data_IF_323993648271
#
_entry.id   IF_323993648271
#
_cell.length_a   1.000
_cell.length_b   1.000
_cell.length_c   1.000
_cell.angle_alpha   90.00
_cell.angle_beta   90.00
_cell.angle_gamma   90.00
#
_symmetry.space_group_name_H-M   'P 1'
#
loop_
_entity.id
_entity.type
_entity.pdbx_description
1 polymer ?
#
# COMPACT_ATOMS: atom_id res chain seq x y z
N UNK A 1 9.25 23.97 30.81
CA UNK A 1 8.18 25.02 30.06
C UNK A 1 7.74 23.53 28.84
N UNK A 2 7.00 23.01 29.16
CA UNK A 2 6.33 21.93 27.69
C UNK A 2 5.67 23.19 26.62
N UNK A 3 6.31 23.85 25.86
CA UNK A 3 5.67 24.58 24.73
C UNK A 3 4.59 24.68 24.28
N UNK A 4 4.03 25.55 25.00
CA UNK A 4 2.04 25.68 24.46
C UNK A 4 1.75 25.28 22.98
N UNK A 5 2.64 25.74 21.86
CA UNK A 5 2.69 25.34 20.55
C UNK A 5 2.64 23.77 20.65
N UNK A 6 3.77 23.29 21.45
CA UNK A 6 3.59 21.84 21.08
C UNK A 6 2.54 20.77 21.34
N UNK A 7 2.23 21.42 22.50
CA UNK A 7 0.70 20.76 23.35
C UNK A 7 -0.51 21.03 22.26
N UNK A 8 -0.56 22.07 21.86
CA UNK A 8 -1.47 22.43 20.75
C UNK A 8 -1.69 21.74 19.11
N UNK A 9 -0.47 20.92 19.01
CA UNK A 9 -0.27 20.44 17.43
C UNK A 9 -0.43 18.57 18.42
N UNK A 10 0.41 18.25 19.54
CA UNK A 10 -0.17 17.18 19.90
C UNK A 10 -0.98 16.58 20.83
N UNK A 11 -1.65 17.62 21.19
CA UNK A 11 -2.30 17.50 22.89
C UNK A 11 -3.94 16.93 22.27
N UNK A 12 -4.27 16.45 21.49
CA UNK A 12 -5.70 15.47 21.25
C UNK A 12 -5.94 14.52 20.77
N UNK A 13 -4.69 13.81 20.82
CA UNK A 13 -4.43 12.43 20.29
C UNK A 13 -4.32 11.43 20.98
N UNK A 14 -5.88 10.90 21.50
CA UNK A 14 -6.06 9.95 21.79
C UNK A 14 -6.68 8.92 20.92
N UNK A 15 -5.79 7.71 20.18
CA UNK A 15 -5.88 7.19 18.90
C UNK A 15 -6.13 5.65 19.09
N UNK A 16 -7.07 5.47 20.70
CA UNK A 16 -7.90 4.73 20.98
C UNK A 16 -6.98 2.70 20.83
N UNK A 17 -5.69 2.81 21.15
CA UNK A 17 -4.76 2.09 20.78
C UNK A 17 -5.12 0.60 21.47
N UNK A 18 -5.67 0.63 22.84
CA UNK A 18 -5.76 -0.82 23.26
C UNK A 18 -7.61 -0.47 23.77
N UNK A 19 -8.28 0.26 23.24
CA UNK A 19 -9.73 0.49 23.58
C UNK A 19 -10.55 0.39 22.53
N UNK A 20 -11.71 -0.04 22.51
CA UNK A 20 -12.97 0.15 21.26
C UNK A 20 -13.10 1.64 21.07
N UNK A 21 -13.60 2.13 20.15
CA UNK A 21 -13.88 3.78 19.09
C UNK A 21 -15.21 3.85 20.43
N UNK A 22 -14.94 4.73 21.06
CA UNK A 22 -16.58 5.31 21.59
C UNK A 22 -17.14 6.28 20.73
N UNK A 23 -18.74 5.75 20.95
CA UNK A 23 -19.87 6.19 19.84
C UNK A 23 -19.68 7.76 19.52
N UNK A 24 -19.13 8.11 20.34
CA UNK A 24 -19.08 10.01 19.92
C UNK A 24 -18.11 9.75 18.91
N UNK A 25 -16.84 9.26 19.03
CA UNK A 25 -15.37 9.22 18.40
C UNK A 25 -15.99 8.59 16.85
N UNK A 26 -16.69 8.59 16.78
CA UNK A 26 -16.81 7.89 15.23
C UNK A 26 -17.24 8.96 14.31
N UNK A 27 -17.06 8.46 12.92
CA UNK A 27 -16.58 9.52 11.88
C UNK A 27 -18.08 8.92 10.59
N UNK A 28 -18.24 10.24 10.38
CA UNK A 28 -19.22 9.89 8.92
C UNK A 28 -18.68 9.59 7.74
N UNK A 29 -19.46 9.64 6.53
CA UNK A 29 -18.88 8.73 5.71
C UNK A 29 -17.84 9.52 4.37
N UNK A 30 -18.07 11.22 5.03
CA UNK A 30 -16.91 12.19 4.34
C UNK A 30 -15.32 11.72 4.14
N UNK A 31 -14.89 11.24 5.70
CA UNK A 31 -13.98 11.02 6.65
C UNK A 31 -13.19 9.65 5.51
N UNK A 32 -13.93 8.50 5.20
CA UNK A 32 -13.58 7.50 4.58
C UNK A 32 -13.56 7.61 3.12
N UNK A 33 -14.17 8.50 2.28
CA UNK A 33 -14.45 8.97 0.88
C UNK A 33 -13.13 9.66 0.75
N UNK A 34 -12.87 10.29 1.47
CA UNK A 34 -11.83 11.23 1.23
C UNK A 34 -10.42 10.46 1.64
N UNK A 35 -10.35 9.74 2.63
CA UNK A 35 -9.36 8.92 2.58
C UNK A 35 -8.90 7.86 1.69
N UNK A 36 -9.91 6.88 1.45
CA UNK A 36 -9.77 6.02 0.28
C UNK A 36 -9.21 6.74 -0.90
N UNK A 37 -10.24 7.98 -1.61
CA UNK A 37 -9.49 8.24 -2.46
C UNK A 37 -8.04 9.18 -2.48
N UNK A 38 -7.56 9.61 -1.43
CA UNK A 38 -6.18 10.31 -1.36
C UNK A 38 -5.50 9.31 -0.94
N UNK A 39 -5.38 7.76 -0.18
CA UNK A 39 -4.45 6.33 -0.40
C UNK A 39 -4.45 5.59 -2.00
N UNK A 40 -5.08 6.21 -2.67
CA UNK A 40 -5.28 5.64 -3.84
C UNK A 40 -5.29 6.23 -5.09
N UNK A 41 -4.85 7.56 -5.01
CA UNK A 41 -4.25 8.82 -6.00
C UNK A 41 -2.53 8.80 -5.60
N UNK A 42 -2.01 7.70 -5.24
CA UNK A 42 -0.74 7.72 -4.74
C UNK A 42 0.27 7.58 -5.56
N UNK A 43 1.53 8.20 -4.94
CA UNK A 43 2.66 8.36 -5.63
C UNK A 43 3.05 7.18 -6.22
N UNK A 44 2.40 5.66 -6.03
CA UNK A 44 2.97 4.49 -6.58
C UNK A 44 2.26 4.37 -8.41
N UNK A 45 1.32 5.38 -8.00
CA UNK A 45 0.58 5.27 -9.45
C UNK A 45 0.98 5.33 -10.46
N UNK A 46 2.11 6.53 -10.65
CA UNK A 46 3.15 6.92 -11.39
C UNK A 46 4.17 5.58 -12.09
N UNK A 47 4.29 4.98 -11.13
CA UNK A 47 5.00 3.25 -11.23
C UNK A 47 4.19 2.03 -12.10
N UNK A 48 3.25 2.42 -10.75
CA UNK A 48 2.42 0.68 -11.74
C UNK A 48 1.95 1.26 -13.46
N UNK A 49 0.91 2.33 -13.98
CA UNK A 49 1.09 2.54 -15.03
C UNK A 49 1.57 2.74 -16.06
N UNK A 50 2.72 2.79 -16.09
CA UNK A 50 4.30 2.59 -16.95
C UNK A 50 4.73 0.82 -16.67
N UNK A 51 4.55 0.27 -15.93
CA UNK A 51 4.14 -1.27 -15.69
C UNK A 51 3.35 -2.23 -16.54
N UNK A 52 2.38 -1.85 -16.85
CA UNK A 52 1.43 -2.08 -17.53
C UNK A 52 1.38 -2.00 -19.43
N UNK A 53 1.81 -0.90 -19.37
CA UNK A 53 2.47 -0.90 -20.60
C UNK A 53 3.74 -1.56 -21.24
N UNK A 54 5.35 -1.37 -19.89
CA UNK A 54 5.99 -2.34 -20.65
C UNK A 54 5.51 -3.64 -20.17
N UNK A 55 5.12 -4.17 -19.70
CA UNK A 55 4.42 -5.92 -20.06
C UNK A 55 3.62 -6.15 -21.22
N UNK A 56 3.73 -5.37 -22.11
CA UNK A 56 2.43 -4.91 -23.11
C UNK A 56 1.22 -5.83 -23.12
N UNK A 57 0.13 -4.82 -22.02
CA UNK A 57 -0.81 -5.41 -21.68
C UNK A 57 -1.99 -4.68 -22.80
N UNK A 58 -2.72 -5.28 -23.54
CA UNK A 58 -3.84 -5.33 -24.30
C UNK A 58 -4.60 -4.18 -23.67
N UNK A 59 -5.13 -2.97 -24.31
CA UNK A 59 -6.00 -2.22 -23.72
C UNK A 59 -7.72 -2.76 -23.25
N UNK A 60 -7.70 -4.10 -23.60
CA UNK A 60 -8.97 -4.63 -23.40
C UNK A 60 -8.74 -5.04 -22.20
N UNK A 61 -7.57 -6.08 -21.95
CA UNK A 61 -7.15 -6.46 -20.69
C UNK A 61 -6.79 -5.98 -19.98
N UNK A 62 -6.64 -4.27 -19.87
CA UNK A 62 -6.49 -3.60 -19.01
C UNK A 62 -7.29 -3.01 -18.22
N UNK A 63 -8.26 -2.91 -19.18
CA UNK A 63 -9.95 -2.02 -18.88
C UNK A 63 -10.29 -3.39 -17.97
N UNK A 64 -10.91 -4.39 -18.65
CA UNK A 64 -11.43 -5.24 -18.00
C UNK A 64 -10.86 -6.12 -16.75
N UNK A 65 -9.47 -6.18 -16.83
CA UNK A 65 -8.80 -6.84 -15.38
C UNK A 65 -8.88 -5.66 -14.42
N UNK A 66 -8.97 -4.33 -14.47
CA UNK A 66 -9.03 -3.33 -13.54
C UNK A 66 -10.49 -3.07 -13.03
N UNK A 67 -11.40 -3.20 -13.84
CA UNK A 67 -12.77 -3.70 -13.08
C UNK A 67 -13.37 -4.56 -12.53
N UNK A 68 -12.80 -5.69 -12.98
CA UNK A 68 -13.18 -6.76 -12.35
C UNK A 68 -12.44 -7.07 -11.04
N UNK A 69 -11.06 -6.58 -11.06
CA UNK A 69 -9.66 -6.51 -9.63
C UNK A 69 -10.24 -5.51 -8.77
N UNK A 70 -10.99 -4.57 -9.20
CA UNK A 70 -10.84 -3.66 -8.45
C UNK A 70 -12.39 -3.62 -7.61
N UNK A 71 -13.26 -4.38 -8.58
CA UNK A 71 -14.31 -5.02 -7.79
C UNK A 71 -14.21 -6.07 -6.96
N UNK A 72 -13.41 -6.93 -6.74
CA UNK A 72 -13.22 -7.94 -6.04
C UNK A 72 -12.44 -7.26 -4.94
N UNK A 73 -11.56 -6.53 -5.32
CA UNK A 73 -10.64 -5.60 -3.52
C UNK A 73 -11.91 -4.92 -3.31
N UNK A 74 -13.02 -3.51 -3.44
CA UNK A 74 -14.19 -3.44 -2.43
C UNK A 74 -14.34 -4.25 -2.34
N UNK A 75 -15.10 -5.26 -2.91
CA UNK A 75 -16.23 -6.88 -1.67
C UNK A 75 -15.06 -7.66 -1.18
N UNK A 76 -13.77 -7.23 -1.14
CA UNK A 76 -13.12 -7.80 0.42
C UNK A 76 -13.01 -7.55 0.98
N UNK A 77 -12.99 -5.08 1.23
CA UNK A 77 -13.11 -4.45 2.11
C UNK A 77 -14.62 -4.31 2.98
N UNK A 78 -15.56 -4.08 1.83
CA UNK A 78 -17.00 -4.38 2.39
C UNK A 78 -17.53 -5.85 3.06
N UNK A 79 -17.33 -6.80 2.46
CA UNK A 79 -17.84 -8.28 3.30
C UNK A 79 -16.88 -8.82 4.21
N UNK A 80 -15.91 -8.20 3.98
CA UNK A 80 -14.89 -8.75 5.57
C UNK A 80 -14.15 -7.86 6.05
N UNK A 81 -13.66 -6.87 5.68
CA UNK A 81 -12.95 -5.88 6.40
C UNK A 81 -14.04 -5.03 7.44
N UNK A 82 -14.67 -4.64 6.58
CA UNK A 82 -15.93 -3.61 7.27
C UNK A 82 -16.52 -4.37 8.40
N UNK A 83 -17.33 -5.33 8.17
CA UNK A 83 -18.03 -6.06 9.63
C UNK A 83 -17.13 -6.18 10.73
N UNK A 84 -15.60 -6.78 10.35
CA UNK A 84 -14.64 -6.96 11.81
C UNK A 84 -14.51 -6.00 12.11
N UNK A 85 -13.98 -4.70 11.60
CA UNK A 85 -13.88 -3.91 12.41
C UNK A 85 -14.96 -2.78 12.77
N UNK A 86 -15.85 -2.85 12.33
CA UNK A 86 -17.14 -2.47 13.27
C UNK A 86 -17.70 -2.47 14.33
N UNK A 87 -17.49 -4.25 13.98
CA UNK A 87 -18.00 -4.53 15.46
C UNK A 87 -17.17 -5.14 16.51
N UNK A 88 -16.30 -4.90 16.59
CA UNK A 88 -14.94 -5.11 17.32
C UNK A 88 -14.32 -3.84 18.29
N UNK A 89 -14.26 -2.15 16.73
CA UNK A 89 -14.07 -1.21 17.11
C UNK A 89 -12.68 -1.30 17.73
N UNK A 90 -11.51 -2.25 17.34
CA UNK A 90 -10.25 -2.28 17.94
C UNK A 90 -9.33 -2.37 16.95
N UNK A 91 -7.65 -1.85 17.06
CA UNK A 91 -6.68 -1.93 16.15
C UNK A 91 -6.48 -3.39 15.72
N UNK A 92 -5.72 -3.30 14.49
CA UNK A 92 -5.45 -4.49 14.04
C UNK A 92 -4.32 -5.59 15.31
N UNK A 93 -3.34 -4.77 15.74
CA UNK A 93 -2.56 -5.28 16.49
C UNK A 93 -3.24 -5.70 18.00
N UNK A 94 -3.93 -4.79 18.47
CA UNK A 94 -4.42 -5.39 20.01
C UNK A 94 -5.62 -6.52 19.58
N UNK A 95 -6.32 -6.69 18.36
CA UNK A 95 -7.11 -7.85 18.36
C UNK A 95 -6.42 -9.18 17.91
N UNK A 96 -5.26 -8.76 17.41
CA UNK A 96 -4.18 -10.21 17.36
C UNK A 96 -3.55 -10.12 18.53
N UNK A 97 -3.16 -9.29 19.48
CA UNK A 97 -2.65 -9.50 20.47
C UNK A 97 -3.82 -10.39 21.64
N UNK A 98 -4.82 -9.97 21.64
CA UNK A 98 -6.16 -11.01 22.37
C UNK A 98 -6.14 -12.22 21.94
N UNK A 99 -6.42 -12.57 20.66
CA UNK A 99 -6.32 -13.85 19.67
C UNK A 99 -5.11 -14.93 19.97
N UNK A 100 -3.99 -14.24 19.62
CA UNK A 100 -2.44 -14.39 19.52
C UNK A 100 -1.58 -14.87 20.70
N UNK A 101 -2.05 -13.62 21.36
CA UNK A 101 -0.58 -13.37 22.54
C UNK A 101 0.65 -12.29 22.10
N UNK A 102 0.65 -11.80 23.49
CA UNK A 102 1.73 -10.90 23.21
C UNK A 102 2.98 -11.10 22.25
N UNK A 103 3.77 -12.42 22.75
CA UNK A 103 4.84 -12.50 22.04
C UNK A 103 5.02 -13.06 20.68
N UNK A 104 4.16 -13.53 20.10
CA UNK A 104 3.86 -13.49 18.10
C UNK A 104 3.70 -12.00 18.05
N UNK A 105 2.68 -11.31 18.87
CA UNK A 105 2.06 -10.03 18.01
C UNK A 105 3.05 -8.78 18.26
N UNK A 106 3.85 -9.10 18.90
CA UNK A 106 5.57 -8.24 18.94
C UNK A 106 6.67 -8.15 17.46
N UNK A 107 6.40 -9.79 17.46
CA UNK A 107 7.23 -9.69 16.21
C UNK A 107 6.57 -9.46 15.16
N UNK A 108 5.56 -9.76 14.60
CA UNK A 108 4.37 -9.33 13.82
C UNK A 108 4.34 -8.21 13.43
N UNK A 109 3.97 -7.09 14.89
CA UNK A 109 3.80 -5.51 15.06
C UNK A 109 5.31 -5.20 14.32
N UNK A 110 6.55 -5.55 14.66
CA UNK A 110 8.18 -5.19 14.35
C UNK A 110 8.17 -5.33 12.85
N UNK A 111 8.05 -6.63 12.46
CA UNK A 111 7.77 -6.43 10.68
C UNK A 111 6.81 -5.91 9.95
N UNK A 112 5.62 -5.53 10.39
CA UNK A 112 4.44 -4.93 10.10
C UNK A 112 4.82 -3.10 9.86
N UNK A 113 5.88 -2.48 10.84
CA UNK A 113 6.42 -1.50 11.03
C UNK A 113 7.43 -1.12 10.50
N UNK A 114 8.12 -2.09 10.09
CA UNK A 114 9.18 -2.00 9.34
C UNK A 114 8.85 -1.81 7.48
N UNK A 115 7.95 -2.81 7.53
CA UNK A 115 7.20 -2.84 5.78
C UNK A 115 6.83 -1.52 5.30
N UNK A 116 5.84 -0.70 6.83
CA UNK A 116 5.43 0.44 6.69
C UNK A 116 6.35 1.24 6.23
N UNK A 117 7.45 1.64 6.96
CA UNK A 117 8.43 2.22 7.02
C UNK A 117 8.92 2.54 5.59
N UNK A 118 8.81 1.19 4.81
CA UNK A 118 9.66 1.28 3.89
C UNK A 118 8.13 1.25 2.41
N UNK A 119 7.37 1.20 3.06
CA UNK A 119 6.34 1.90 1.75
C UNK A 119 5.99 3.39 1.89
N UNK A 120 5.97 3.61 2.95
CA UNK A 120 6.03 5.58 3.02
C UNK A 120 6.75 6.40 3.07
N UNK A 121 8.14 5.21 2.91
CA UNK A 121 9.56 6.09 2.73
C UNK A 121 10.01 6.31 0.98
N UNK A 122 9.03 5.04 0.14
CA UNK A 122 9.07 5.07 -0.83
C UNK A 122 8.46 6.12 -1.48
N UNK A 123 6.65 6.30 -0.32
CA UNK A 123 6.17 7.19 -1.41
C UNK A 123 6.77 8.94 -1.04
N UNK A 124 7.53 9.14 -0.49
CA UNK A 124 8.42 10.55 0.27
C UNK A 124 9.41 10.51 -0.53
N UNK A 125 10.14 9.28 -1.32
CA UNK A 125 11.13 9.38 -2.50
C UNK A 125 10.40 9.99 -3.81
N UNK A 126 9.27 9.32 -3.99
CA UNK A 126 8.40 9.53 -4.98
C UNK A 126 7.74 10.93 -4.82
N UNK A 127 7.64 11.57 -4.32
CA UNK A 127 7.15 13.32 -3.89
C UNK A 127 8.66 14.34 -4.33
N UNK A 128 9.72 13.24 -3.84
CA UNK A 128 10.80 14.45 -3.53
C UNK A 128 11.66 14.06 -5.24
N UNK A 129 11.71 13.32 -6.19
CA UNK A 129 11.50 13.61 -7.34
C UNK A 129 11.28 14.74 -7.91
N UNK A 130 9.44 14.91 -7.64
CA UNK A 130 9.62 16.10 -8.41
C UNK A 130 9.61 17.36 -7.74
N UNK A 131 9.79 17.74 -6.20
CA UNK A 131 10.26 18.69 -5.86
C UNK A 131 11.81 19.71 -5.90
N UNK A 132 12.64 19.02 -6.69
CA UNK A 132 13.70 19.07 -6.95
C UNK A 132 13.76 19.99 -8.57
N UNK A 133 12.64 19.58 -9.01
CA UNK A 133 12.88 19.81 -10.49
C UNK A 133 12.75 21.25 -10.57
N UNK A 134 11.91 21.81 -10.11
CA UNK A 134 12.06 23.88 -10.27
C UNK A 134 13.18 24.29 -9.82
N UNK A 135 14.36 23.51 -9.27
CA UNK A 135 15.23 23.93 -9.05
C UNK A 135 16.84 23.78 -9.11
N UNK A 136 16.14 22.99 -10.54
CA UNK A 136 17.55 22.29 -11.23
C UNK A 136 18.57 21.33 -10.83
N UNK A 137 18.09 20.86 -9.76
CA UNK A 137 18.58 19.94 -8.59
C UNK A 137 18.78 18.02 -9.62
N UNK A 138 19.78 17.59 -9.91
CA UNK A 138 20.11 16.47 -10.23
C UNK A 138 19.57 15.20 -9.32
N UNK A 139 18.35 15.28 -9.88
CA UNK A 139 17.30 13.94 -9.38
C UNK A 139 17.78 12.36 -9.66
N UNK A 140 17.78 11.65 -8.42
CA UNK A 140 18.27 10.28 -9.02
C UNK A 140 17.35 9.76 -9.57
N UNK A 141 18.03 8.91 -10.55
CA UNK A 141 17.00 7.42 -11.21
C UNK A 141 16.33 6.63 -9.76
N UNK A 142 15.27 6.10 -10.30
CA UNK A 142 14.83 4.91 -9.52
C UNK A 142 15.73 3.78 -9.45
N UNK A 143 16.78 3.72 -10.41
CA UNK A 143 17.63 2.54 -10.22
C UNK A 143 18.78 2.51 -9.10
N UNK A 144 19.04 3.88 -8.99
CA UNK A 144 20.03 4.47 -7.94
C UNK A 144 19.98 3.35 -6.42
N UNK A 145 20.71 3.26 -6.04
CA UNK A 145 20.89 2.37 -4.75
C UNK A 145 20.89 3.38 -3.74
N UNK A 146 22.20 4.20 -4.00
CA UNK A 146 22.83 5.42 -3.16
C UNK A 146 22.28 6.67 -3.10
N UNK A 147 22.18 7.56 -2.80
CA UNK A 147 22.06 8.78 -2.88
C UNK A 147 22.97 9.67 -3.01
N UNK A 148 22.89 10.26 -4.41
CA UNK A 148 24.06 10.77 -5.23
C UNK A 148 24.71 11.93 -5.24
N UNK A 149 23.81 13.19 -4.53
CA UNK A 149 23.42 14.69 -4.03
C UNK A 149 23.36 15.04 -2.85
N UNK A 150 23.96 15.72 -2.02
CA UNK A 150 23.28 16.33 -1.18
C UNK A 150 22.46 16.82 -1.21
N UNK A 151 21.69 17.48 -2.29
CA UNK A 151 19.91 18.04 -2.85
C UNK A 151 19.45 17.58 -2.59
N UNK A 152 19.21 16.41 -2.80
CA UNK A 152 18.50 14.61 -2.81
C UNK A 152 18.10 14.39 -1.40
N UNK A 153 19.51 14.23 -0.43
CA UNK A 153 18.96 14.02 0.93
C UNK A 153 18.01 15.19 1.46
N UNK A 154 19.08 16.97 1.22
CA UNK A 154 17.98 17.62 2.29
C UNK A 154 16.24 17.80 1.81
N UNK A 155 15.94 17.65 0.29
CA UNK A 155 14.76 17.33 -0.30
C UNK A 155 14.03 16.60 0.68
N UNK A 156 14.55 15.21 0.28
CA UNK A 156 14.03 13.74 1.50
C UNK A 156 13.74 14.66 2.85
N UNK A 157 14.40 14.54 3.31
CA UNK A 157 14.42 14.90 4.91
C UNK A 157 13.62 15.71 4.67
N UNK A 158 13.26 17.03 4.34
CA UNK A 158 12.22 18.17 4.49
C UNK A 158 11.09 17.63 3.90
N UNK A 159 10.76 16.70 2.99
CA UNK A 159 9.56 16.13 2.53
C UNK A 159 9.09 14.87 3.72
N UNK A 160 10.22 14.03 4.39
CA UNK A 160 9.76 13.19 5.59
C UNK A 160 8.74 13.83 6.59
N UNK A 161 9.65 14.74 7.17
CA UNK A 161 9.71 16.10 8.15
C UNK A 161 8.08 16.52 7.91
N UNK A 162 7.88 17.46 7.09
CA UNK A 162 6.55 17.89 6.64
C UNK A 162 5.71 16.52 7.17
N UNK A 163 5.63 15.78 6.31
CA UNK A 163 4.86 14.51 5.72
C UNK A 163 4.54 13.75 7.63
N UNK A 164 5.64 13.79 8.34
CA UNK A 164 6.02 13.28 10.02
C UNK A 164 5.03 14.12 10.24
N UNK A 165 4.86 15.71 10.02
CA UNK A 165 4.32 16.41 11.25
C UNK A 165 2.81 16.41 11.00
N UNK A 166 2.15 15.89 9.91
CA UNK A 166 0.85 15.35 9.66
C UNK A 166 0.38 14.02 10.36
N UNK A 167 0.97 12.89 10.19
CA UNK A 167 1.39 11.82 10.61
C UNK A 167 0.78 11.84 12.45
N UNK A 168 2.08 12.27 12.84
CA UNK A 168 1.87 12.67 14.44
C UNK A 168 0.53 12.88 14.66
N UNK A 169 -0.26 13.95 14.36
CA UNK A 169 -1.51 14.44 14.51
C UNK A 169 -2.61 13.50 14.57
N UNK A 170 -2.40 12.13 14.14
CA UNK A 170 -3.37 10.76 14.04
C UNK A 170 -4.34 11.55 13.21
N UNK A 171 -5.65 10.31 13.33
CA UNK A 171 -6.15 9.72 12.18
C UNK A 171 -7.36 11.17 11.28
N UNK A 172 -7.57 11.51 12.54
CA UNK A 172 -8.32 12.88 11.94
C UNK A 172 -7.60 13.99 11.45
N UNK A 173 -6.39 14.43 11.46
CA UNK A 173 -5.55 15.05 10.30
C UNK A 173 -5.57 14.56 9.18
N UNK A 174 -4.82 13.05 9.17
CA UNK A 174 -4.74 12.70 8.14
C UNK A 174 -5.60 12.38 7.45
N UNK A 175 -6.80 12.33 8.00
CA UNK A 175 -8.31 12.21 7.21
C UNK A 175 -8.50 13.37 6.35
N UNK A 176 -8.58 14.92 7.23
CA UNK A 176 -8.79 16.05 7.05
C UNK A 176 -7.64 16.36 5.92
N UNK A 177 -6.83 15.92 6.30
CA UNK A 177 -5.17 16.20 4.72
C UNK A 177 -6.34 15.50 3.52
N UNK A 178 -6.18 14.05 3.42
CA UNK A 178 -6.72 13.39 2.27
C UNK A 178 -8.14 14.01 1.86
N UNK A 179 -9.19 14.48 2.59
CA UNK A 179 -10.04 14.81 2.14
C UNK A 179 -10.24 16.10 1.25
N UNK A 180 -8.96 17.02 1.25
CA UNK A 180 -9.24 18.35 1.14
C UNK A 180 -7.97 17.98 -0.61
N UNK A 181 -6.91 16.77 -0.05
CA UNK A 181 -6.34 17.04 -1.20
C UNK A 181 -6.50 16.04 -2.58
N UNK A 182 -7.34 14.74 -2.11
CA UNK A 182 -7.84 14.17 -3.24
C UNK A 182 -8.68 14.48 -4.04
N UNK A 183 -9.69 15.19 -4.27
CA UNK A 183 -10.42 15.29 -5.79
C UNK A 183 -9.77 16.32 -6.38
N UNK A 184 -8.67 16.92 -5.93
CA UNK A 184 -7.60 17.91 -6.83
C UNK A 184 -6.82 16.72 -7.55
N UNK A 185 -5.94 16.11 -6.92
CA UNK A 185 -5.37 14.47 -7.19
C UNK A 185 -6.26 14.02 -8.88
N UNK A 186 -7.32 13.39 -8.58
CA UNK A 186 -8.06 12.85 -9.52
C UNK A 186 -8.06 13.87 -11.02
N UNK A 187 -8.63 15.01 -9.97
CA UNK A 187 -8.69 16.15 -11.80
C UNK A 187 -7.33 16.43 -12.38
N UNK A 188 -6.27 16.18 -11.74
CA UNK A 188 -4.59 16.25 -12.52
C UNK A 188 -4.37 15.04 -12.94
N UNK A 189 -5.09 13.99 -12.86
CA UNK A 189 -4.63 12.73 -13.28
C UNK A 189 -5.95 12.61 -14.82
N UNK A 190 -7.11 13.10 -14.27
CA UNK A 190 -7.78 13.27 -15.48
C UNK A 190 -6.92 14.41 -16.78
N UNK A 191 -6.99 15.33 -15.94
CA UNK A 191 -6.06 16.48 -16.80
C UNK A 191 -4.75 16.00 -17.60
N UNK A 192 -3.99 15.49 -17.08
CA UNK A 192 -2.62 14.68 -17.53
C UNK A 192 -3.24 13.15 -18.83
N UNK A 193 -3.89 12.46 -18.59
CA UNK A 193 -4.34 11.93 -19.29
C UNK A 193 -5.19 12.43 -19.93
N UNK A 194 -5.91 13.88 -20.27
CA UNK A 194 -6.28 14.28 -21.59
C UNK A 194 -5.36 15.40 -22.53
N UNK A 195 -4.36 15.73 -21.89
CA UNK A 195 -2.89 16.52 -22.35
C UNK A 195 -2.12 15.46 -23.27
N UNK A 196 -1.87 14.05 -22.53
CA UNK A 196 -1.50 13.00 -22.59
C UNK A 196 -1.97 12.48 -23.96
N UNK A 197 -3.11 12.13 -24.26
CA UNK A 197 -3.46 11.68 -25.26
C UNK A 197 -3.55 12.74 -26.21
N UNK A 198 -3.57 14.35 -26.07
CA UNK A 198 -3.34 14.92 -27.21
C UNK A 198 -2.14 15.15 -28.12
N UNK A 199 -1.31 15.01 -26.72
CA UNK A 199 0.59 15.37 -27.07
C UNK A 199 0.76 13.47 -27.98
N UNK A 200 0.25 12.14 -27.90
CA UNK A 200 0.29 10.87 -28.84
C UNK A 200 -0.67 11.45 -29.86
N UNK A 201 -1.72 12.39 -30.34
CA UNK A 201 -2.11 12.75 -31.74
C UNK A 201 -3.65 12.45 -31.30
N UNK A 202 -4.20 11.92 -30.49
CA UNK A 202 -5.54 11.82 -30.01
C UNK A 202 -6.32 13.03 -30.47
N UNK A 203 -6.97 13.27 -31.56
CA UNK A 203 -8.02 14.34 -32.05
C UNK A 203 -9.66 13.68 -31.89
N UNK A 204 -9.79 12.70 -32.05
CA UNK A 204 -11.46 12.03 -31.93
C UNK A 204 -11.36 10.70 -31.31
N UNK A 205 -12.84 10.49 -31.73
CA UNK A 205 -12.84 9.08 -30.50
C UNK A 205 -12.70 7.95 -31.10
N UNK A 206 -12.00 7.66 -32.60
CA UNK A 206 -12.13 6.46 -32.90
C UNK A 206 -10.28 6.85 -33.04
N UNK A 207 -9.42 8.06 -33.09
CA UNK A 207 -8.24 8.19 -32.65
C UNK A 207 -7.51 7.90 -31.73
N UNK A 208 -8.86 8.30 -30.44
CA UNK A 208 -8.91 7.29 -28.89
C UNK A 208 -8.63 6.07 -29.18
N UNK A 209 -9.25 4.89 -29.89
CA UNK A 209 -9.73 3.76 -29.90
C UNK A 209 -8.12 3.43 -30.36
N UNK A 210 -7.95 3.94 -31.97
CA UNK A 210 -6.51 3.13 -32.18
C UNK A 210 -4.91 3.28 -31.50
N UNK A 211 -4.98 5.08 -31.03
CA UNK A 211 -3.71 5.30 -29.84
C UNK A 211 -3.81 4.53 -28.76
N UNK A 212 -5.16 4.21 -28.32
CA UNK A 212 -4.92 3.05 -26.98
C UNK A 212 -4.71 1.55 -27.35
N UNK A 213 -4.67 1.21 -28.42
CA UNK A 213 -4.55 -0.03 -29.01
C UNK A 213 -3.49 -0.44 -29.44
N UNK A 214 -3.08 0.90 -30.12
CA UNK A 214 -1.55 0.16 -31.10
C UNK A 214 -0.62 1.12 -30.70
N UNK A 215 -0.47 1.93 -29.78
CA UNK A 215 0.34 3.09 -29.14
C UNK A 215 0.69 2.81 -28.01
N UNK A 216 -0.17 2.62 -27.02
CA UNK A 216 0.12 2.59 -25.46
C UNK A 216 -0.02 1.10 -24.94
N UNK A 217 -1.17 0.58 -25.65
CA UNK A 217 -1.44 -0.48 -24.50
C UNK A 217 -1.60 -2.03 -25.57
N UNK A 218 -0.71 -1.80 -26.92
CA UNK A 218 -0.30 -2.75 -28.04
C UNK A 218 -0.38 -4.22 -27.69
N UNK A 219 -0.23 -4.67 -26.31
CA UNK A 219 -0.19 -5.81 -26.36
C UNK A 219 1.35 -6.92 -26.57
N UNK A 220 2.30 -5.73 -26.78
CA UNK A 220 3.81 -6.25 -27.09
C UNK A 220 4.78 -5.49 -25.90
N UNK A 221 5.35 -6.56 -25.15
CA UNK A 221 5.99 -5.91 -24.53
C UNK A 221 7.40 -5.03 -24.62
N UNK A 222 7.89 -4.57 -23.66
CA UNK A 222 9.43 -3.57 -23.62
C UNK A 222 10.40 -5.06 -23.68
N UNK A 223 11.26 -4.81 -24.60
CA UNK A 223 12.44 -5.61 -24.43
C UNK A 223 13.29 -6.26 -22.77
N UNK A 224 12.84 -7.62 -22.59
CA UNK A 224 13.76 -7.85 -21.52
C UNK A 224 12.61 -8.06 -20.78
N UNK A 225 11.13 -7.71 -20.52
CA UNK A 225 10.01 -7.71 -19.88
C UNK A 225 8.95 -8.59 -20.20
N UNK A 226 8.31 -9.79 -19.70
CA UNK A 226 6.92 -10.56 -19.79
C UNK A 226 6.28 -10.31 -20.15
N UNK A 227 5.24 -10.87 -20.64
CA UNK A 227 3.69 -10.17 -21.15
C UNK A 227 3.18 -10.41 -20.52
N UNK A 228 2.35 -9.58 -20.05
CA UNK A 228 0.81 -9.58 -18.95
C UNK A 228 0.12 -9.77 -19.89
N UNK A 229 -1.09 -10.56 -19.01
CA UNK A 229 -2.81 -11.18 -19.43
C UNK A 229 -3.29 -10.28 -18.48
N UNK A 230 -4.67 -10.22 -18.59
CA UNK A 230 -5.92 -10.34 -18.02
C UNK A 230 -5.86 -10.23 -16.04
N UNK A 231 -4.92 -11.46 -16.83
CA UNK A 231 -5.39 -12.54 -15.30
C UNK A 231 -4.33 -11.70 -14.48
N UNK A 232 -3.31 -11.20 -14.87
CA UNK A 232 -2.56 -10.27 -14.24
C UNK A 232 -2.35 -9.07 -13.69
N UNK A 233 -3.17 -8.12 -14.26
CA UNK A 233 -4.17 -7.20 -14.22
C UNK A 233 -5.19 -7.53 -13.06
N UNK A 234 -6.21 -8.28 -13.36
CA UNK A 234 -7.03 -8.66 -12.57
C UNK A 234 -6.34 -8.93 -11.17
N UNK A 235 -5.44 -9.71 -10.91
CA UNK A 235 -5.05 -10.35 -9.50
C UNK A 235 -4.12 -9.43 -9.39
N UNK A 236 -3.33 -8.30 -9.67
CA UNK A 236 -2.64 -7.60 -9.54
C UNK A 236 -3.58 -6.29 -8.76
N UNK A 237 -4.78 -5.55 -9.48
CA UNK A 237 -5.53 -4.89 -8.77
C UNK A 237 -6.55 -5.23 -7.43
N UNK A 238 -6.56 -6.44 -7.42
CA UNK A 238 -6.59 -7.08 -6.44
C UNK A 238 -5.86 -7.05 -5.07
N UNK A 239 -4.71 -7.91 -5.65
CA UNK A 239 -4.04 -7.91 -4.52
C UNK A 239 -2.53 -6.58 -4.24
N UNK A 240 -2.84 -5.64 -4.59
CA UNK A 240 -1.89 -4.59 -4.51
C UNK A 240 -2.27 -3.82 -3.42
N UNK A 241 -3.65 -3.90 -2.93
CA UNK A 241 -3.73 -3.42 -1.44
C UNK A 241 -4.47 -4.64 -0.34
N UNK A 242 -4.02 -6.10 -0.38
CA UNK A 242 -4.31 -7.08 -0.03
C UNK A 242 -4.03 -6.88 1.37
N UNK A 243 -3.15 -6.37 1.90
CA UNK A 243 -2.76 -5.92 3.08
C UNK A 243 -3.36 -5.43 4.01
N UNK A 244 -3.93 -4.53 3.34
CA UNK A 244 -5.11 -3.37 3.91
C UNK A 244 -6.65 -4.01 3.71
N UNK A 245 -6.74 -5.12 3.07
CA UNK A 245 -8.85 -5.69 3.38
C UNK A 245 -8.57 -6.87 3.87
N UNK A 246 -7.60 -7.90 2.91
CA UNK A 246 -7.79 -9.26 3.23
C UNK A 246 -6.53 -9.81 4.54
N UNK A 247 -5.70 -9.08 4.37
CA UNK A 247 -4.45 -8.39 5.19
C UNK A 247 -5.04 -7.90 6.85
N UNK A 248 -6.76 -7.25 6.72
CA UNK A 248 -6.89 -6.57 8.15
C UNK A 248 -5.88 -5.21 7.91
N UNK A 249 -4.93 -5.09 7.72
CA UNK A 249 -4.27 -3.47 8.38
C UNK A 249 -5.24 -2.08 8.36
N UNK A 250 -6.63 -2.22 7.43
CA UNK A 250 -7.54 -1.21 7.95
C UNK A 250 -8.45 -1.36 8.60
N UNK A 251 -8.42 -2.60 9.24
CA UNK A 251 -8.98 -2.01 10.79
C UNK A 251 -8.65 -1.28 11.28
N UNK A 252 -7.14 -0.41 11.17
CA UNK A 252 -7.40 0.99 11.82
C UNK A 252 -7.77 1.76 11.27
N UNK A 253 -8.19 2.12 10.36
CA UNK A 253 -8.92 2.95 9.63
C UNK A 253 -10.62 2.70 10.17
N UNK A 254 -11.15 1.46 9.40
CA UNK A 254 -12.78 1.23 9.30
C UNK A 254 -12.79 1.24 10.97
N UNK A 255 -12.20 1.12 12.38
CA UNK A 255 -12.58 0.54 13.03
C UNK A 255 -13.29 2.03 13.72
N UNK A 256 -13.40 3.54 13.07
CA UNK A 256 -14.21 4.54 13.34
C UNK A 256 -15.22 4.46 12.57
N UNK A 257 -15.63 3.87 11.65
CA UNK A 257 -16.48 3.71 10.89
C UNK A 257 -18.28 3.61 11.73
N UNK A 258 -19.22 4.64 11.41
CA UNK A 258 -20.23 4.12 11.87
C UNK A 258 -21.29 2.90 11.57
N UNK A 259 -20.82 2.74 10.36
CA UNK A 259 -21.36 1.52 9.80
C UNK A 259 -19.91 0.25 8.97
N UNK A 260 -20.63 -0.52 8.90
CA UNK A 260 -19.62 -1.81 8.35
C UNK A 260 -19.69 -1.38 6.39
N UNK A 261 -20.89 -0.70 6.00
CA UNK A 261 -20.78 -0.55 4.57
C UNK A 261 -20.30 0.49 4.04
N UNK A 262 -19.30 1.46 5.20
CA UNK A 262 -18.46 2.40 4.82
C UNK A 262 -17.27 1.46 4.08
N UNK A 263 -16.78 -0.02 4.21
CA UNK A 263 -16.16 -0.88 3.98
C UNK A 263 -16.30 -0.32 2.35
N UNK A 264 -17.11 -0.35 1.65
CA UNK A 264 -17.80 -0.03 -0.16
C UNK A 264 -17.22 1.50 -0.38
N UNK A 265 -17.06 2.02 0.37
CA UNK A 265 -16.56 3.52 0.00
C UNK A 265 -15.18 3.49 -0.48
N UNK A 266 -14.40 2.33 -0.02
CA UNK A 266 -12.71 2.16 -1.33
C UNK A 266 -13.54 2.34 -2.29
N UNK A 267 -14.62 1.99 -3.38
CA UNK A 267 -14.74 2.00 -4.68
C UNK A 267 -14.38 3.35 -5.11
N UNK A 268 -14.32 4.39 -4.01
CA UNK A 268 -14.11 5.64 -4.90
C UNK A 268 -12.30 5.80 -4.71
N UNK A 269 -11.64 5.17 -3.81
CA UNK A 269 -10.29 4.98 -4.10
C UNK A 269 -9.77 4.24 -5.23
N UNK A 270 -10.23 3.33 -5.48
CA UNK A 270 -10.10 1.90 -6.71
C UNK A 270 -10.96 2.34 -7.88
N UNK A 271 -11.39 3.19 -8.07
CA UNK A 271 -12.47 2.96 -9.37
C UNK A 271 -11.99 4.97 -9.86
N UNK A 272 -11.52 5.67 -8.80
CA UNK A 272 -11.51 6.96 -9.30
C UNK A 272 -10.01 7.32 -8.58
N UNK A 273 -9.63 6.70 -8.03
CA UNK A 273 -7.93 7.02 -7.93
C UNK A 273 -7.10 5.63 -8.15
N UNK A 274 -7.17 4.33 -8.47
CA UNK A 274 -6.19 3.74 -9.11
C UNK A 274 -6.86 3.35 -10.46
N UNK A 275 -7.76 2.91 -10.69
CA UNK A 275 -8.28 3.07 -12.26
C UNK A 275 -7.62 3.96 -13.06
N UNK A 276 -8.35 5.57 -13.12
CA UNK A 276 -8.15 6.46 -13.03
C UNK A 276 -6.58 7.07 -13.93
N UNK A 277 -5.79 6.84 -12.45
CA UNK A 277 -4.38 7.34 -11.89
C UNK A 277 -3.37 6.30 -12.76
N UNK A 278 -3.70 5.17 -13.08
CA UNK A 278 -2.93 4.02 -13.89
C UNK A 278 -3.24 4.13 -15.30
N UNK A 279 -4.55 4.50 -15.92
CA UNK A 279 -4.46 4.92 -17.06
C UNK A 279 -3.88 6.29 -17.30
N UNK A 280 -3.92 6.96 -16.38
CA UNK A 280 -3.15 8.33 -16.72
C UNK A 280 -1.61 8.20 -16.88
N UNK A 281 -1.18 7.38 -15.95
CA UNK A 281 0.39 7.19 -15.78
C UNK A 281 1.06 6.74 -16.89
N UNK A 282 0.38 5.48 -17.22
CA UNK A 282 0.45 4.73 -18.65
C UNK A 282 0.24 5.44 -20.06
N UNK A 283 -0.65 6.24 -20.04
CA UNK A 283 -0.70 7.64 -21.35
C UNK A 283 0.64 8.46 -20.98
N UNK A 284 1.12 8.84 -19.83
CA UNK A 284 2.28 10.05 -19.49
C UNK A 284 3.27 8.97 -20.13
N UNK A 285 3.34 7.64 -19.85
CA UNK A 285 4.81 6.93 -19.70
C UNK A 285 5.14 6.52 -21.18
N UNK A 286 3.82 6.52 -22.10
CA UNK A 286 3.74 6.41 -23.68
C UNK A 286 4.32 7.59 -24.25
N UNK A 287 3.75 8.70 -23.64
CA UNK A 287 4.67 10.38 -24.16
C UNK A 287 5.98 10.55 -23.61
N UNK A 288 6.70 9.47 -22.76
CA UNK A 288 7.79 9.76 -22.31
C UNK A 288 8.87 9.12 -23.43
N UNK A 289 7.94 7.65 -23.42
CA UNK A 289 9.11 6.72 -24.36
C UNK A 289 9.29 7.03 -26.06
N UNK A 290 7.84 7.96 -26.62
CA UNK A 290 8.16 8.67 -27.59
C UNK A 290 8.96 10.04 -27.59
N UNK A 291 9.26 10.51 -26.63
CA UNK A 291 10.30 11.35 -26.51
C UNK A 291 11.75 11.38 -26.06
N UNK A 292 11.82 9.99 -25.69
CA UNK A 292 12.95 9.83 -25.16
C UNK A 292 13.60 8.33 -25.60
N UNK A 293 13.31 8.23 -27.07
CA UNK A 293 13.54 6.86 -27.98
C UNK A 293 14.84 6.56 -27.09
N UNK A 294 15.25 4.93 -26.47
CA UNK A 294 15.96 4.49 -25.84
C UNK A 294 16.29 4.38 -24.63
N UNK A 295 15.67 5.00 -23.77
CA UNK A 295 15.62 5.02 -22.28
C UNK A 295 14.26 4.62 -21.67
N UNK A 296 14.45 3.82 -20.66
CA UNK A 296 12.94 2.88 -20.62
C UNK A 296 13.22 3.72 -18.81
N UNK A 297 13.95 3.83 -18.16
CA UNK A 297 13.96 4.29 -17.08
C UNK A 297 13.60 5.93 -16.64
N UNK A 298 13.15 5.90 -16.13
CA UNK A 298 12.15 7.38 -15.36
C UNK A 298 12.04 7.42 -14.53
N UNK A 299 11.75 9.16 -13.57
CA UNK A 299 11.37 9.64 -12.20
C UNK A 299 10.37 10.10 -12.45
N UNK A 300 9.30 9.89 -11.88
CA UNK A 300 7.62 10.07 -11.28
C UNK A 300 7.60 11.33 -12.04
N UNK A 301 8.32 12.40 -10.74
CA UNK A 301 8.37 13.75 -11.01
C UNK A 301 8.57 14.50 -12.39
N UNK A 302 9.61 13.65 -13.31
CA UNK A 302 9.79 13.78 -14.41
C UNK A 302 8.91 13.89 -15.67
N UNK A 303 8.00 12.48 -15.80
CA UNK A 303 7.10 11.90 -16.71
C UNK A 303 5.90 13.10 -16.46
N UNK A 304 5.23 13.42 -15.22
CA UNK A 304 4.39 14.07 -15.12
C UNK A 304 4.89 15.74 -15.20
N UNK A 305 5.91 16.71 -14.85
CA UNK A 305 6.41 17.55 -15.32
C UNK A 305 6.10 17.95 -16.32
N UNK A 306 7.19 16.78 -17.62
CA UNK A 306 7.41 16.84 -19.28
C UNK A 306 5.40 16.89 -19.25
N UNK A 307 4.94 16.31 -18.99
CA UNK A 307 3.40 16.39 -19.56
C UNK A 307 2.51 17.61 -18.94
N UNK A 308 2.74 17.96 -17.72
CA UNK A 308 1.84 19.37 -16.98
C UNK A 308 2.54 20.31 -16.53
N UNK A 309 4.25 20.14 -16.80
CA UNK A 309 4.66 21.35 -16.41
C UNK A 309 4.44 21.00 -14.53
N UNK A 310 4.34 22.43 -13.85
CA UNK A 310 4.67 22.82 -12.57
C UNK A 310 3.33 21.61 -12.20
N UNK A 311 2.19 22.11 -12.92
CA UNK A 311 0.71 21.00 -12.13
C UNK A 311 1.29 19.84 -12.03
N UNK A 312 2.34 19.18 -12.92
CA UNK A 312 2.52 17.81 -12.86
C UNK A 312 3.16 17.28 -11.63
N UNK A 313 4.02 18.35 -11.38
CA UNK A 313 5.11 18.32 -10.37
C UNK A 313 4.98 18.24 -9.22
N UNK A 314 3.41 19.24 -8.89
CA UNK A 314 2.80 19.70 -7.83
C UNK A 314 1.47 17.93 -7.27
N UNK A 315 1.16 17.54 -8.35
CA UNK A 315 0.86 16.61 -8.28
C UNK A 315 1.35 15.03 -7.70
N UNK A 316 2.35 14.47 -8.01
CA UNK A 316 3.62 14.23 -7.52
C UNK A 316 3.73 14.56 -6.15
N UNK A 317 3.90 15.48 -5.82
CA UNK A 317 4.75 15.80 -4.43
C UNK A 317 3.21 15.24 -3.46
N UNK A 318 1.89 15.85 -3.92
CA UNK A 318 0.62 15.79 -3.42
C UNK A 318 0.31 13.91 -3.13
N UNK A 319 0.72 13.35 -4.08
CA UNK A 319 0.51 11.91 -4.80
C UNK A 319 0.88 11.54 -3.36
N UNK A 320 2.32 10.95 -2.96
CA UNK A 320 3.28 10.31 -2.63
C UNK A 320 2.51 10.88 -1.07
N UNK A 321 2.53 12.45 -0.77
CA UNK A 321 2.26 12.68 0.48
C UNK A 321 0.93 12.11 0.85
N UNK A 322 -0.17 12.19 0.24
CA UNK A 322 -1.38 11.42 0.77
C UNK A 322 -1.26 10.10 1.33
N UNK A 323 -0.67 9.23 0.50
CA UNK A 323 -0.17 8.00 0.74
C UNK A 323 0.56 7.79 2.11
N UNK A 324 1.66 8.48 2.12
CA UNK A 324 2.92 8.43 3.03
C UNK A 324 2.25 8.64 4.80
N UNK A 325 1.26 9.87 4.81
CA UNK A 325 0.82 10.05 5.59
C UNK A 325 0.09 9.06 6.43
N UNK A 326 -0.95 7.85 6.10
CA UNK A 326 -1.57 7.22 6.65
C UNK A 326 -0.60 6.04 6.68
N UNK A 327 0.81 5.96 6.20
CA UNK A 327 1.38 4.79 5.98
C UNK A 327 2.18 4.90 7.24
N UNK A 328 2.58 6.14 7.47
CA UNK A 328 3.28 6.69 8.79
C UNK A 328 2.30 6.05 10.21
N UNK A 329 1.34 6.65 9.74
CA UNK A 329 0.38 6.17 11.16
C UNK A 329 -0.10 5.03 11.13
N UNK A 330 -0.41 4.21 10.01
CA UNK A 330 -0.20 2.61 10.49
C UNK A 330 1.12 2.29 11.01
N UNK A 331 1.99 2.53 10.79
CA UNK A 331 3.72 2.15 11.47
C UNK A 331 3.57 2.67 12.57
N UNK A 332 3.21 3.78 13.33
CA UNK A 332 3.40 4.36 14.45
C UNK A 332 2.39 3.52 15.62
N UNK A 333 1.35 3.17 14.72
CA UNK A 333 0.88 2.11 15.62
C UNK A 333 0.72 0.71 15.78
N UNK A 334 1.45 0.15 14.84
CA UNK A 334 1.99 -1.18 14.82
C UNK A 334 2.98 -0.97 15.88
N UNK A 335 4.29 0.05 15.72
CA UNK A 335 4.95 -0.23 16.96
C UNK A 335 4.45 0.36 18.27
N UNK A 336 3.78 1.28 18.68
CA UNK A 336 3.00 1.65 19.55
C UNK A 336 2.51 0.36 20.73
N UNK A 337 2.02 -0.53 19.34
CA UNK A 337 1.81 -2.39 20.11
C UNK A 337 2.54 -2.90 21.20
N UNK A 338 3.88 -2.67 20.36
CA UNK A 338 5.84 -2.80 21.07
C UNK A 338 5.83 -2.42 22.54
N UNK A 339 5.63 -0.72 22.29
CA UNK A 339 5.67 0.40 23.22
C UNK A 339 4.81 1.13 24.01
N UNK A 340 3.66 -0.26 24.78
CA UNK A 340 2.61 0.63 25.24
C UNK A 340 2.16 1.60 25.90
N UNK A 341 3.44 1.88 26.64
CA UNK A 341 4.07 3.16 27.67
C UNK A 341 4.81 4.37 27.12
N UNK A 342 5.05 4.28 25.74
CA UNK A 342 5.19 5.62 24.95
C UNK A 342 4.01 6.20 23.84
N UNK A 343 3.97 7.23 24.44
CA UNK A 343 2.80 8.12 23.88
C UNK A 343 3.10 8.09 22.04
N UNK A 344 1.88 7.92 21.50
CA UNK A 344 1.58 7.63 19.92
C UNK A 344 2.29 8.14 19.22
N UNK A 345 2.48 9.79 19.41
CA UNK A 345 2.91 10.07 18.80
C UNK A 345 4.42 10.22 18.66
N UNK A 346 4.77 10.65 19.86
CA UNK A 346 6.88 10.36 19.82
C UNK A 346 6.83 8.86 19.33
N UNK A 347 6.44 7.67 18.77
CA UNK A 347 6.65 6.74 18.27
C UNK A 347 6.69 7.09 17.10
N UNK A 348 5.20 7.51 16.39
CA UNK A 348 4.91 7.79 14.86
C UNK A 348 5.75 9.11 14.58
N UNK A 349 6.61 9.92 15.52
CA UNK A 349 7.43 10.88 15.05
C UNK A 349 9.02 9.81 14.64
N UNK A 350 9.68 8.98 15.86
CA UNK A 350 10.29 7.53 15.64
C UNK A 350 9.99 7.28 14.25
N UNK A 351 8.96 6.81 13.58
CA UNK A 351 8.82 5.96 12.34
C UNK A 351 8.73 6.50 11.67
N UNK A 352 8.51 8.21 11.20
CA UNK A 352 8.41 9.39 10.43
C UNK A 352 10.16 9.55 10.48
N UNK A 353 11.16 9.69 11.06
CA UNK A 353 12.78 9.47 11.40
C UNK A 353 12.90 8.55 10.35
N UNK A 354 12.98 7.12 10.59
CA UNK A 354 13.31 6.02 10.44
C UNK A 354 12.91 6.23 8.72
N UNK A 355 11.56 6.49 8.57
CA UNK A 355 11.29 6.62 7.11
C UNK A 355 11.49 7.37 6.10
N UNK A 356 11.82 8.66 6.73
CA UNK A 356 12.97 9.90 6.10
C UNK A 356 14.17 9.52 5.40
N UNK A 357 14.76 8.54 6.56
CA UNK A 357 15.90 7.72 5.97
C UNK A 357 15.86 6.52 5.13
N UNK A 358 15.17 5.88 5.20
CA UNK A 358 14.95 5.16 3.74
C UNK A 358 14.53 5.46 2.76
N UNK A 359 13.68 6.71 2.66
CA UNK A 359 13.37 7.79 1.43
C UNK A 359 14.68 8.17 0.80
N UNK A 360 15.59 8.00 1.59
CA UNK A 360 16.96 8.75 0.79
C UNK A 360 17.73 7.52 -0.30
N UNK A 361 17.03 6.47 -0.45
CA UNK A 361 17.82 5.34 -1.20
C UNK A 361 16.57 5.15 -2.22
N UNK A 362 16.96 6.21 -3.47
CA UNK A 362 15.93 5.45 -4.94
C UNK A 362 15.50 4.29 -4.95
N UNK A 363 16.25 3.58 -5.47
CA UNK A 363 15.96 2.12 -5.34
C UNK A 363 14.89 1.38 -4.62
N UNK A 364 14.94 1.83 -3.36
CA UNK A 364 13.85 1.52 -2.56
C UNK A 364 12.27 1.70 -3.17
N UNK A 365 11.91 2.74 -4.05
CA UNK A 365 11.18 3.04 -4.51
C UNK A 365 11.14 1.52 -5.68
N UNK A 366 11.32 1.71 -6.53
CA UNK A 366 11.80 0.53 -7.40
C UNK A 366 11.24 -0.94 -7.22
N UNK A 367 12.08 -1.29 -6.11
CA UNK A 367 11.53 -2.56 -5.36
C UNK A 367 10.42 -2.41 -4.31
N UNK A 368 9.64 -1.41 -4.44
CA UNK A 368 8.02 -0.94 -3.85
C UNK A 368 7.12 -2.29 -4.18
N UNK A 369 6.83 -2.27 -5.62
CA UNK A 369 6.44 -3.55 -5.88
C UNK A 369 6.40 -5.49 -5.55
N UNK A 370 7.45 -5.31 -5.17
CA UNK A 370 8.29 -6.41 -4.58
C UNK A 370 7.83 -6.50 -3.58
N UNK A 371 7.94 -4.98 -2.68
CA UNK A 371 7.72 -5.28 -1.12
C UNK A 371 6.36 -4.88 -0.92
N UNK A 372 5.09 -4.33 -1.72
CA UNK A 372 3.72 -4.81 -1.77
C UNK A 372 3.46 -5.94 -1.55
N UNK A 373 4.03 -6.81 -2.80
CA UNK A 373 3.29 -8.27 -2.69
C UNK A 373 4.09 -9.02 -1.55
N UNK A 374 5.12 -8.82 -0.86
CA UNK A 374 5.53 -9.60 0.07
C UNK A 374 5.16 -9.36 1.17
N UNK A 375 4.45 -7.76 1.50
CA UNK A 375 3.89 -7.26 2.56
C UNK A 375 1.87 -7.93 2.62
N UNK A 376 1.78 -8.01 1.67
CA UNK A 376 0.51 -8.72 1.62
C UNK A 376 0.58 -10.37 2.07
N UNK A 377 1.57 -10.56 1.35
CA UNK A 377 2.08 -12.32 1.56
C UNK A 377 1.96 -12.23 3.44
N UNK A 378 2.60 -11.62 4.03
CA UNK A 378 2.74 -11.23 5.05
C UNK A 378 1.88 -10.94 6.45
N UNK A 379 1.17 -10.36 5.51
CA UNK A 379 -0.24 -9.98 6.28
C UNK A 379 -1.79 -10.67 6.49
N UNK A 380 -1.70 -11.11 5.05
CA UNK A 380 -2.76 -12.37 4.94
C UNK A 380 -2.89 -13.25 5.68
N UNK A 381 -2.21 -14.25 6.21
CA UNK A 381 -1.90 -15.00 7.49
C UNK A 381 -2.52 -14.51 8.36
N UNK A 382 -2.32 -12.96 9.21
CA UNK A 382 -3.02 -12.77 10.11
C UNK A 382 -4.37 -12.30 10.42
N UNK A 383 -4.68 -11.51 9.07
CA UNK A 383 -6.12 -11.32 8.24
C UNK A 383 -6.73 -12.51 8.93
N UNK A 384 -6.72 -13.77 7.94
CA UNK A 384 -6.95 -14.82 8.05
C UNK A 384 -7.50 -15.47 9.50
N UNK A 385 -6.56 -15.25 10.40
CA UNK A 385 -6.98 -15.52 12.16
C UNK A 385 -7.56 -14.81 12.57
N UNK A 386 -7.58 -12.85 12.20
CA UNK A 386 -8.83 -12.61 12.91
C UNK A 386 -10.02 -12.77 12.02
N UNK A 387 -9.82 -13.26 10.89
CA UNK A 387 -11.28 -13.73 9.79
C UNK A 387 -12.10 -14.56 10.57
N UNK A 388 -11.50 -15.96 11.14
CA UNK A 388 -10.89 -17.36 11.43
C UNK A 388 -12.35 -16.61 13.44
N UNK A 389 -11.21 -16.23 14.10
CA UNK A 389 -12.19 -15.67 15.33
C UNK A 389 -13.36 -15.16 14.78
N UNK A 390 -13.73 -14.20 14.34
CA UNK A 390 -14.59 -13.33 13.94
C UNK A 390 -15.86 -14.53 13.89
N UNK A 391 -15.52 -15.48 12.83
CA UNK A 391 -16.50 -15.89 11.95
C UNK A 391 -17.08 -17.62 12.94
N UNK A 392 -15.91 -17.98 13.68
CA UNK A 392 -16.03 -18.98 13.87
C UNK A 392 -15.86 -19.39 15.34
N UNK A 393 -15.30 -18.43 16.32
CA UNK A 393 -15.30 -18.50 17.56
C UNK A 393 -16.61 -18.25 18.39
N UNK A 394 -17.70 -17.76 17.77
CA UNK A 394 -19.07 -17.24 17.89
C UNK A 394 -19.78 -18.60 17.85
N UNK A 395 -19.58 -19.73 17.01
CA UNK A 395 -20.31 -20.65 16.45
C UNK A 395 -20.34 -21.79 17.43
N UNK A 396 -19.33 -21.53 18.32
CA UNK A 396 -18.48 -22.95 19.22
C UNK A 396 -17.64 -23.59 18.92
N UNK A 397 -16.62 -23.47 17.94
CA UNK A 397 -15.87 -24.22 17.48
C UNK A 397 -14.68 -23.42 18.45
N UNK A 398 -13.58 -24.24 19.23
CA UNK A 398 -12.55 -23.64 19.96
C UNK A 398 -11.67 -22.78 18.47
N UNK A 399 -11.64 -21.84 18.55
CA UNK A 399 -10.45 -20.52 17.93
C UNK A 399 -9.14 -21.28 18.13
N UNK A 400 -8.64 -22.30 19.43
CA UNK A 400 -7.73 -22.22 19.21
C UNK A 400 -7.00 -24.00 18.28
N UNK A 401 -8.26 -24.70 17.60
CA UNK A 401 -7.75 -25.28 16.90
C UNK A 401 -7.48 -24.79 15.13
N UNK A 402 -8.51 -23.73 14.84
CA UNK A 402 -8.52 -23.16 13.61
C UNK A 402 -7.02 -22.31 13.67
N UNK A 403 -6.40 -21.74 14.91
CA UNK A 403 -5.52 -21.27 14.70
C UNK A 403 -4.28 -21.82 14.79
N UNK A 404 -4.66 -23.15 15.77
CA UNK A 404 -3.05 -23.99 15.19
C UNK A 404 -3.02 -24.90 13.72
N UNK A 405 -3.69 -25.08 12.85
CA UNK A 405 -3.99 -25.23 11.48
C UNK A 405 -3.78 -24.40 10.88
N UNK A 406 -4.13 -22.91 10.87
CA UNK A 406 -3.76 -22.16 9.66
C UNK A 406 -2.21 -21.43 10.10
N UNK A 407 -1.66 -21.95 11.36
CA UNK A 407 0.09 -21.00 11.65
C UNK A 407 0.29 -22.50 11.04
N UNK A 408 0.21 -23.55 11.14
CA UNK A 408 0.61 -24.82 10.65
C UNK A 408 0.82 -25.07 9.32
N UNK A 409 -0.47 -24.48 9.16
CA UNK A 409 -0.38 -24.33 7.05
C UNK A 409 0.57 -23.39 6.40
N UNK A 410 0.36 -22.30 7.22
CA UNK A 410 1.68 -21.03 6.74
C UNK A 410 3.07 -21.02 7.03
N UNK A 411 3.64 -22.24 8.07
CA UNK A 411 4.58 -22.95 8.43
C UNK A 411 5.00 -23.20 7.14
N UNK A 412 4.58 -24.32 6.55
CA UNK A 412 4.92 -25.25 5.42
C UNK A 412 5.23 -24.23 4.50
N UNK A 413 4.24 -23.54 3.88
CA UNK A 413 3.96 -22.99 2.86
C UNK A 413 5.49 -21.94 2.86
N UNK A 414 5.84 -21.37 3.78
CA UNK A 414 6.80 -20.40 4.24
C UNK A 414 8.08 -21.77 3.41
N UNK A 415 8.05 -22.62 4.54
CA UNK A 415 9.47 -23.35 4.35
C UNK A 415 9.46 -24.00 2.81
N UNK A 416 8.46 -23.78 2.22
CA UNK A 416 8.60 -24.56 0.62
C UNK A 416 8.71 -23.42 -0.14
N UNK A 417 8.57 -22.11 0.22
CA UNK A 417 9.21 -20.55 -0.49
C UNK A 417 10.88 -20.87 -0.07
N UNK A 418 11.15 -21.74 0.38
CA UNK A 418 12.66 -21.26 0.78
C UNK A 418 13.06 -19.84 1.36
N UNK A 419 11.94 -20.03 1.99
CA UNK A 419 12.45 -18.83 3.65
C UNK A 419 13.10 -19.27 4.67
N UNK A 420 14.50 -19.09 4.91
CA UNK A 420 15.37 -19.41 5.77
C UNK A 420 14.76 -19.66 6.68
N UNK A 421 14.90 -21.58 7.46
CA UNK A 421 15.07 -21.85 8.59
C UNK A 421 15.27 -20.83 9.93
N UNK A 422 16.06 -20.03 9.80
CA UNK A 422 16.16 -19.38 10.77
C UNK A 422 15.30 -18.47 11.50
N UNK A 423 14.65 -17.91 10.49
CA UNK A 423 13.57 -17.00 10.62
C UNK A 423 11.97 -18.12 11.13
N UNK A 424 11.57 -19.20 10.20
CA UNK A 424 10.96 -20.21 10.93
C UNK A 424 11.08 -20.58 12.44
N UNK A 425 12.44 -20.56 12.76
CA UNK A 425 12.47 -21.41 13.95
C UNK A 425 12.47 -20.51 14.90
N UNK A 426 12.76 -19.03 14.51
CA UNK A 426 12.28 -18.24 15.73
C UNK A 426 10.61 -18.30 15.85
N UNK A 427 9.95 -18.00 15.16
CA UNK A 427 8.30 -18.32 15.18
C UNK A 427 7.95 -19.44 15.87
N UNK A 428 8.11 -20.46 15.58
CA UNK A 428 8.53 -22.32 16.06
C UNK A 428 9.03 -21.91 17.61
N UNK A 429 9.67 -21.41 17.90
CA UNK A 429 10.67 -21.22 19.32
C UNK A 429 9.51 -20.40 20.58
N UNK A 430 8.99 -19.44 19.76
CA UNK A 430 8.33 -18.33 20.45
C UNK A 430 6.37 -19.01 20.45
N UNK A 431 6.17 -20.09 19.23
CA UNK A 431 5.09 -21.16 19.65
C UNK A 431 5.01 -21.76 20.98
N UNK A 432 6.18 -22.70 20.87
CA UNK A 432 6.65 -23.43 21.96
C UNK A 432 6.88 -23.16 23.37
N UNK A 433 7.12 -22.09 23.37
CA UNK A 433 7.17 -21.12 24.88
C UNK A 433 5.69 -20.64 25.58
N UNK A 434 4.89 -20.81 24.64
CA UNK A 434 3.10 -20.56 24.75
C UNK A 434 2.28 -22.33 25.33
N UNK A 435 3.17 -23.41 25.37
CA UNK A 435 2.36 -24.43 25.49
C UNK A 435 1.42 -24.47 24.27
N UNK A 436 1.92 -24.24 22.88
CA UNK A 436 0.74 -24.23 21.78
C UNK A 436 1.06 -25.27 21.05
N UNK A 437 1.75 -26.23 20.74
CA UNK A 437 2.14 -27.10 19.69
C UNK A 437 1.90 -28.68 20.29
N UNK A 438 1.18 -29.48 19.73
CA UNK A 438 0.92 -30.91 20.01
C UNK A 438 1.71 -31.47 18.87
N UNK A 439 2.51 -32.73 19.81
CA UNK A 439 3.31 -33.72 18.78
C UNK A 439 2.67 -33.53 17.40
N UNK A 440 3.13 -33.67 15.98
CA UNK A 440 3.16 -33.53 14.90
C UNK A 440 1.95 -34.67 14.27
N UNK A 441 1.15 -34.65 14.09
CA UNK A 441 0.92 -35.52 12.64
C UNK A 441 1.49 -35.29 11.87
N UNK A 442 1.57 -36.24 11.01
CA UNK A 442 1.81 -36.23 9.40
C UNK A 442 0.92 -35.87 8.47
N UNK A 443 1.07 -34.82 8.20
CA UNK A 443 0.24 -34.60 7.10
C UNK A 443 0.49 -34.34 5.57
N UNK A 444 0.05 -35.59 5.18
CA UNK A 444 0.49 -35.79 3.94
C UNK A 444 -0.11 -35.17 2.89
N UNK A 445 0.48 -34.21 1.96
CA UNK A 445 0.02 -33.79 0.32
C UNK A 445 -1.22 -33.25 0.36
N UNK A 446 -1.42 -32.24 0.39
CA UNK A 446 -2.31 -31.70 -0.79
C UNK A 446 -1.23 -30.43 -1.12
N UNK A 447 -0.29 -29.91 -1.18
CA UNK A 447 0.62 -28.63 -1.86
C UNK A 447 1.40 -29.91 -3.28
N UNK A 448 1.20 -30.90 -3.24
CA UNK A 448 1.91 -31.72 -4.44
C UNK A 448 1.27 -30.70 -5.96
N UNK A 449 0.02 -30.57 -5.64
CA UNK A 449 -0.58 -29.97 -7.06
C UNK A 449 -0.19 -28.93 -7.01
N UNK A 450 -0.18 -27.82 -6.27
CA UNK A 450 -0.18 -26.22 -6.22
C UNK A 450 1.97 -26.11 -6.68
N UNK A 451 2.34 -26.94 -6.14
CA UNK A 451 4.05 -26.77 -6.11
C UNK A 451 4.29 -27.12 -8.11
N UNK A 452 3.45 -27.89 -8.45
CA UNK A 452 3.86 -28.05 -10.17
C UNK A 452 2.88 -27.12 -10.98
N UNK A 453 2.36 -26.45 -10.46
CA UNK A 453 1.52 -25.07 -10.76
C UNK A 453 2.62 -23.74 -11.14
N UNK A 454 2.96 -23.72 -9.61
CA UNK A 454 4.21 -22.55 -9.27
C UNK A 454 5.32 -22.53 -9.44
N UNK A 455 5.85 -23.93 -9.83
CA UNK A 455 7.60 -24.27 -10.08
C UNK A 455 7.24 -23.99 -11.90
N UNK A 456 6.50 -24.15 -12.32
CA UNK A 456 6.67 -24.42 -13.58
C UNK A 456 6.02 -22.73 -14.44
N UNK A 457 5.45 -21.77 -13.53
CA UNK A 457 5.49 -20.35 -13.72
C UNK A 457 6.72 -19.57 -13.16
N UNK A 458 7.66 -19.83 -12.41
CA UNK A 458 8.58 -19.38 -11.25
C UNK A 458 10.16 -19.56 -12.02
N UNK A 459 9.74 -21.17 -13.04
CA UNK A 459 11.03 -21.52 -13.99
C UNK A 459 11.28 -20.36 -15.06
N UNK A 460 10.30 -19.64 -15.32
CA UNK A 460 10.39 -18.71 -16.88
C UNK A 460 10.51 -17.69 -16.35
N UNK A 461 10.26 -17.34 -15.24
CA UNK A 461 10.96 -16.18 -14.22
C UNK A 461 12.38 -15.84 -14.31
#
# INVERSE_FOLDING_TARGET
MENRFFKKIVGGTNEYERTPIPAESLKGRKSFLGMYAGEHTAGTEFVIGPLFVAHGVTASDLILGLLIGNLLAVLSWGLITGPIATSKRLTLYYQLERIAGKNLVRWYNLVNALMFCFLAGSMIAVSATAVGIPFDLEMPTLSDWLPRTPGWIVTVLVMGAVITLVAIQGYNQVSKFANIMSPWMILIFIAAAIVGLAQLGVRSAESLISVAQEVIWNGVPLAGMSKFTIWHIIFFSWFCNMAMHIGMSDLTILRYAKSWKYGFYTFVGVYLGHFVAWIASGILYAVFLQANSGSQEFAPGQIAYQTLGIAGAVCVVIAGWTTANPTIYRAGLALQGIFPKVPTWKITAIVGGITSLAACFPALVMKLLDFVALYGLLLMPMGAVIFADFYFSENGLPARRSIEFEIGFQLACFAELGIDSGFLFGIKSALRGGNFLPRTPRLVCGCCHFRNCVQNEVSDL
#
